data_IF_825775445563
#
_entry.id   IF_825775445563
#
_cell.length_a   1.000
_cell.length_b   1.000
_cell.length_c   1.000
_cell.angle_alpha   90.00
_cell.angle_beta   90.00
_cell.angle_gamma   90.00
#
_symmetry.space_group_name_H-M   'P 1'
#
loop_
_entity.id
_entity.type
_entity.pdbx_description
1 polymer ?
#
# COMPACT_ATOMS: atom_id res chain seq x y z
N UNK A 1 -62.11 -6.65 17.52
CA UNK A 1 -61.40 -7.02 16.67
C UNK A 1 -60.99 -5.70 15.83
N UNK A 2 -59.51 -5.70 16.48
CA UNK A 2 -58.61 -4.43 16.51
C UNK A 2 -57.45 -5.19 15.58
N UNK A 3 -57.37 -4.48 14.46
CA UNK A 3 -56.03 -4.84 13.57
C UNK A 3 -54.36 -4.24 13.90
N UNK A 4 -53.68 -5.75 14.36
CA UNK A 4 -52.31 -4.93 14.51
C UNK A 4 -51.64 -4.75 13.67
N UNK A 5 -51.32 -3.85 12.71
CA UNK A 5 -50.60 -3.26 12.29
C UNK A 5 -48.76 -3.07 12.42
N UNK A 6 -48.24 -4.46 12.38
CA UNK A 6 -46.89 -4.49 12.25
C UNK A 6 -46.19 -3.86 11.43
N UNK A 7 -45.76 -2.76 12.07
CA UNK A 7 -44.62 -1.83 11.31
C UNK A 7 -43.46 -2.67 10.52
N UNK A 8 -43.55 -3.07 9.26
CA UNK A 8 -41.93 -3.56 9.08
C UNK A 8 -41.24 -2.78 9.50
N UNK A 9 -40.35 -3.31 10.47
CA UNK A 9 -38.58 -3.01 10.70
C UNK A 9 -38.12 -2.81 9.45
N UNK A 10 -37.77 -2.01 8.61
CA UNK A 10 -36.95 -1.79 7.35
C UNK A 10 -35.61 -2.38 8.10
N UNK A 11 -34.75 -2.86 7.36
CA UNK A 11 -33.54 -4.30 8.00
C UNK A 11 -32.29 -2.97 7.76
N UNK A 12 -31.88 -2.76 9.32
CA UNK A 12 -30.83 -1.27 9.55
C UNK A 12 -29.55 -2.46 8.73
N UNK A 13 -28.83 -1.57 7.78
CA UNK A 13 -27.73 -1.43 6.42
C UNK A 13 -27.05 -1.30 7.63
N UNK A 14 -25.83 -1.86 8.65
CA UNK A 14 -25.45 -1.99 9.14
C UNK A 14 -23.66 -0.96 7.92
N UNK A 15 -23.62 0.82 8.06
CA UNK A 15 -22.97 1.25 6.93
C UNK A 15 -21.67 1.13 7.89
N UNK A 16 -20.82 0.43 7.73
CA UNK A 16 -19.16 0.33 7.80
C UNK A 16 -18.51 1.62 7.89
N UNK A 17 -18.23 2.27 8.55
CA UNK A 17 -17.10 3.67 8.83
C UNK A 17 -15.96 3.56 8.06
N UNK A 18 -15.68 3.71 7.24
CA UNK A 18 -13.98 3.43 6.25
C UNK A 18 -13.29 4.21 6.81
N UNK A 19 -13.51 5.31 7.63
CA UNK A 19 -12.46 6.35 7.94
C UNK A 19 -11.51 5.39 9.25
N UNK A 20 -13.11 4.80 10.31
CA UNK A 20 -11.85 4.03 11.15
C UNK A 20 -11.31 3.32 11.16
N UNK A 21 -11.67 2.47 9.48
CA UNK A 21 -10.90 1.00 9.03
C UNK A 21 -9.92 1.64 8.68
N UNK A 22 -9.79 2.66 7.24
CA UNK A 22 -8.95 2.53 6.48
C UNK A 22 -7.44 3.72 7.24
N UNK A 23 -8.29 4.86 7.92
CA UNK A 23 -7.09 5.58 8.36
C UNK A 23 -6.06 4.90 9.45
N UNK A 24 -6.29 3.83 10.75
CA UNK A 24 -5.75 3.53 11.28
C UNK A 24 -4.25 2.37 10.26
N UNK A 25 -5.32 1.53 9.92
CA UNK A 25 -4.51 0.83 8.32
C UNK A 25 -3.42 1.93 7.50
N UNK A 26 -3.77 2.95 7.21
CA UNK A 26 -2.80 3.59 6.25
C UNK A 26 -1.76 4.44 6.97
N UNK A 27 -2.21 4.87 8.33
CA UNK A 27 -1.00 4.91 9.37
C UNK A 27 -0.31 4.10 9.82
N UNK A 28 -0.69 2.97 9.84
CA UNK A 28 0.29 1.46 10.20
C UNK A 28 1.14 1.61 9.32
N UNK A 29 0.93 1.77 8.05
CA UNK A 29 1.84 1.62 6.56
C UNK A 29 2.38 2.45 7.00
N UNK A 30 2.39 3.65 6.85
CA UNK A 30 3.59 5.02 6.88
C UNK A 30 4.57 5.15 8.00
N UNK A 31 3.85 4.75 9.11
CA UNK A 31 4.41 3.86 10.16
C UNK A 31 5.99 3.20 10.02
N UNK A 32 5.19 1.99 9.60
CA UNK A 32 6.01 0.77 8.94
C UNK A 32 7.16 1.09 8.13
N UNK A 33 6.56 1.71 7.12
CA UNK A 33 7.49 2.26 5.74
C UNK A 33 8.50 3.53 6.22
N UNK A 34 8.04 4.24 6.93
CA UNK A 34 9.02 5.45 7.82
C UNK A 34 10.28 4.83 8.67
N UNK A 35 9.68 3.52 9.16
CA UNK A 35 11.34 2.90 9.72
C UNK A 35 12.09 2.25 9.00
N UNK A 36 11.23 1.51 8.10
CA UNK A 36 12.28 0.86 6.98
C UNK A 36 13.74 1.57 6.22
N UNK A 37 12.99 3.13 5.55
CA UNK A 37 14.03 4.14 4.94
C UNK A 37 14.66 4.93 6.02
N UNK A 38 14.09 4.88 7.34
CA UNK A 38 14.83 5.31 8.26
C UNK A 38 16.28 4.73 8.47
N UNK A 39 15.83 2.97 8.80
CA UNK A 39 16.72 2.20 8.97
C UNK A 39 18.17 1.96 7.24
N UNK A 40 17.70 2.46 6.35
CA UNK A 40 18.36 2.37 4.91
C UNK A 40 19.30 3.08 4.59
N UNK A 41 18.80 4.61 5.46
CA UNK A 41 19.39 6.00 5.46
C UNK A 41 20.76 5.67 6.26
N UNK A 42 20.59 4.73 7.57
CA UNK A 42 21.45 4.99 8.87
C UNK A 42 22.44 4.06 8.21
N UNK A 43 22.42 3.04 7.29
CA UNK A 43 22.85 2.06 6.52
C UNK A 43 23.60 2.22 5.08
N UNK A 44 23.89 3.71 5.32
CA UNK A 44 24.62 4.06 4.66
C UNK A 44 23.88 4.45 2.59
N UNK A 45 22.31 4.38 2.61
CA UNK A 45 21.18 3.75 1.85
C UNK A 45 21.23 2.65 1.28
N UNK A 46 22.14 2.00 1.39
CA UNK A 46 22.16 0.07 1.50
C UNK A 46 20.60 -0.62 1.46
N UNK A 47 20.29 -1.17 0.74
CA UNK A 47 18.98 -2.09 0.73
C UNK A 47 19.29 -3.30 1.59
N UNK A 48 19.65 -3.41 2.86
CA UNK A 48 19.92 -4.66 3.29
C UNK A 48 19.11 -5.87 2.80
N UNK A 49 19.38 -7.43 4.00
CA UNK A 49 18.54 -8.21 4.39
C UNK A 49 17.53 -8.17 5.08
N UNK A 50 17.90 -7.19 6.31
CA UNK A 50 16.90 -6.21 7.02
C UNK A 50 16.21 -5.68 6.77
N UNK A 51 16.39 -4.89 5.67
CA UNK A 51 15.62 -3.45 4.82
C UNK A 51 14.03 -4.54 4.13
N UNK A 52 14.93 -5.57 3.48
CA UNK A 52 14.19 -6.30 2.37
C UNK A 52 13.00 -7.51 3.53
N UNK A 53 13.53 -7.92 4.81
CA UNK A 53 12.89 -9.06 5.22
C UNK A 53 11.40 -8.01 6.22
N UNK A 54 11.99 -6.67 6.96
CA UNK A 54 11.27 -5.80 7.43
C UNK A 54 9.88 -5.61 6.17
N UNK A 55 10.35 -5.48 4.86
CA UNK A 55 9.59 -4.82 4.01
C UNK A 55 8.56 -5.94 3.70
N UNK A 56 9.49 -7.04 3.87
CA UNK A 56 8.31 -8.59 3.65
C UNK A 56 7.35 -8.90 4.42
N UNK A 57 7.56 -8.26 5.71
CA UNK A 57 7.03 -8.33 7.16
C UNK A 57 5.79 -7.45 6.91
N UNK A 58 6.04 -6.15 6.35
CA UNK A 58 4.86 -5.29 5.76
C UNK A 58 3.90 -5.89 4.96
N UNK A 59 4.06 -6.24 3.97
CA UNK A 59 3.60 -7.01 2.93
C UNK A 59 3.20 -7.94 3.43
N UNK A 60 3.09 -9.06 4.65
CA UNK A 60 2.77 -9.72 5.12
C UNK A 60 1.34 -9.25 6.01
N UNK A 61 2.32 -8.36 6.80
CA UNK A 61 0.93 -7.72 7.45
C UNK A 61 -0.09 -7.01 7.04
N UNK A 62 0.10 -6.49 5.60
CA UNK A 62 -1.33 -6.01 4.33
C UNK A 62 -1.97 -7.51 4.01
N UNK A 63 -1.35 -8.48 3.43
CA UNK A 63 -2.02 -9.49 3.61
C UNK A 63 -2.80 -10.36 4.69
N UNK A 64 -2.54 -10.24 5.95
CA UNK A 64 -3.25 -10.50 7.30
C UNK A 64 -4.63 -9.39 7.62
N UNK A 65 -3.94 -8.22 7.35
CA UNK A 65 -4.82 -7.03 7.64
C UNK A 65 -6.33 -7.45 6.90
N UNK A 66 -5.72 -7.48 5.11
CA UNK A 66 -6.65 -7.46 4.45
C UNK A 66 -7.55 -8.97 4.47
N UNK A 67 -7.23 -9.64 5.51
CA UNK A 67 -8.31 -11.08 5.35
C UNK A 67 -9.23 -10.48 6.79
N UNK A 68 -7.97 -10.46 7.34
CA UNK A 68 -8.75 -10.21 9.08
C UNK A 68 -10.22 -9.55 8.99
N UNK A 69 -9.81 -8.02 7.25
CA UNK A 69 -11.37 -7.36 7.67
C UNK A 69 -12.26 -7.36 6.28
N UNK A 70 -11.63 -8.18 5.40
CA UNK A 70 -12.16 -8.35 4.11
C UNK A 70 -13.73 -8.52 4.42
N UNK A 71 -14.93 -8.76 4.73
CA UNK A 71 -15.99 -8.77 5.26
C UNK A 71 -16.49 -7.24 5.55
N UNK A 72 -15.54 -6.73 6.35
CA UNK A 72 -15.87 -5.26 6.26
C UNK A 72 -15.35 -4.43 5.14
N UNK A 73 -14.51 -4.36 4.26
CA UNK A 73 -14.39 -4.15 3.56
C UNK A 73 -15.44 -4.31 2.25
N UNK A 74 -15.56 -5.64 2.30
CA UNK A 74 -16.36 -5.79 1.15
C UNK A 74 -17.99 -5.13 1.57
N UNK A 75 -18.01 -4.26 2.26
CA UNK A 75 -19.48 -3.61 2.15
C UNK A 75 -18.77 -2.06 2.32
N UNK A 76 -17.62 -1.42 2.30
CA UNK A 76 -17.28 -0.58 1.87
C UNK A 76 -17.03 -0.21 0.24
N UNK A 77 -17.80 0.63 -0.55
CA UNK A 77 -17.43 0.59 -1.51
C UNK A 77 -15.90 0.64 -2.53
N UNK A 78 -15.61 -0.26 -3.10
CA UNK A 78 -14.04 -0.23 -3.33
C UNK A 78 -13.48 -0.95 -2.24
N UNK A 79 -13.97 -1.23 -1.16
CA UNK A 79 -12.85 -0.99 0.23
C UNK A 79 -11.38 -1.93 -0.06
N UNK A 80 -11.43 -3.12 -1.01
CA UNK A 80 -10.77 -3.75 -1.48
C UNK A 80 -9.18 -3.48 -2.07
N UNK A 81 -10.02 -2.95 -3.08
CA UNK A 81 -9.31 -1.56 -4.20
C UNK A 81 -8.60 -0.54 -3.57
N UNK A 82 -9.44 0.02 -2.57
CA UNK A 82 -8.64 1.29 -2.05
C UNK A 82 -7.36 0.83 -0.89
N UNK A 83 -7.74 -0.34 0.32
CA UNK A 83 -7.20 -0.84 0.99
C UNK A 83 -5.58 -1.29 0.35
N UNK A 84 -5.66 -1.74 -1.17
CA UNK A 84 -4.64 -2.03 -2.03
C UNK A 84 -3.81 -1.18 -2.61
N UNK A 85 -4.47 0.07 -2.97
CA UNK A 85 -3.87 1.71 -3.36
C UNK A 85 -3.48 1.78 -2.50
N UNK A 86 -3.59 2.30 -1.20
CA UNK A 86 -3.14 2.67 -0.04
C UNK A 86 -1.44 2.09 0.36
N UNK A 87 -1.46 0.84 0.31
CA UNK A 87 -0.42 0.10 0.34
C UNK A 87 0.78 0.22 -0.93
N UNK A 88 -0.12 0.30 -2.04
CA UNK A 88 0.84 0.41 -3.01
C UNK A 88 1.58 1.27 -2.99
N UNK A 89 0.24 2.78 -2.74
CA UNK A 89 0.73 3.97 -2.57
C UNK A 89 2.40 4.21 -1.78
N UNK A 90 1.45 4.11 -0.49
CA UNK A 90 2.58 4.38 0.86
C UNK A 90 4.07 3.41 0.57
N UNK A 91 4.23 2.28 -0.08
CA UNK A 91 5.26 1.01 -0.13
C UNK A 91 6.08 2.03 -1.15
N UNK A 92 5.25 2.12 -2.83
CA UNK A 92 6.14 2.24 -3.44
C UNK A 92 6.67 4.16 -3.60
N UNK A 93 6.05 4.84 -3.08
CA UNK A 93 6.63 6.38 -2.88
C UNK A 93 7.56 6.46 -2.12
N UNK A 94 7.41 5.71 -0.85
CA UNK A 94 8.52 5.87 0.49
C UNK A 94 9.93 5.32 -0.35
N UNK A 95 10.08 4.08 -0.88
CA UNK A 95 10.92 3.70 -1.61
C UNK A 95 11.77 4.55 -3.16
N UNK A 96 10.51 4.89 -3.59
CA UNK A 96 11.03 5.70 -4.99
C UNK A 96 11.71 7.45 -4.08
N UNK A 97 10.78 7.86 -3.18
CA UNK A 97 11.33 8.88 -2.84
C UNK A 97 12.37 8.74 -2.34
N UNK A 98 13.30 7.63 -1.56
CA UNK A 98 14.27 7.85 -1.08
C UNK A 98 15.17 7.53 -1.86
N UNK A 99 14.99 6.86 -3.32
CA UNK A 99 15.91 6.59 -4.35
C UNK A 99 16.31 8.11 -5.15
N UNK A 100 15.06 8.87 -5.40
CA UNK A 100 15.21 9.98 -5.90
C UNK A 100 16.24 10.60 -4.89
N UNK A 101 15.83 10.78 -3.92
CA UNK A 101 17.00 11.44 -2.73
C UNK A 101 18.66 10.99 -3.09
N UNK A 102 18.52 9.44 -2.76
CA UNK A 102 19.72 9.32 -3.01
C UNK A 102 20.73 9.53 -4.51
N UNK A 103 19.82 9.56 -4.86
CA UNK A 103 20.60 9.73 -6.76
C UNK A 103 20.74 11.35 -6.65
N UNK A 104 19.79 12.28 -6.47
CA UNK A 104 20.48 13.57 -6.14
C UNK A 104 21.53 13.90 -5.42
N UNK A 105 21.64 12.95 -4.09
CA UNK A 105 22.66 13.46 -3.55
C UNK A 105 23.76 13.33 -4.05
N UNK A 106 24.09 11.43 -4.45
CA UNK A 106 25.01 10.90 -5.22
C UNK A 106 25.11 11.89 -6.81
N UNK A 107 24.47 11.83 -7.40
CA UNK A 107 24.49 12.79 -8.54
C UNK A 107 25.67 14.25 -8.79
N UNK A 108 25.16 14.96 -7.64
CA UNK A 108 25.36 16.11 -7.02
C UNK A 108 27.30 16.21 -6.66
N UNK A 109 27.51 15.13 -6.70
CA UNK A 109 28.94 14.29 -6.22
C UNK A 109 30.26 14.26 -7.75
N UNK A 110 31.57 14.00 -7.31
CA UNK A 110 32.21 14.17 -8.48
C UNK A 110 32.00 13.22 -9.26
N UNK A 111 30.95 12.13 -9.08
CA UNK A 111 31.31 10.88 -10.27
C UNK A 111 30.10 11.15 -11.07
N UNK A 112 28.62 12.18 -10.53
CA UNK A 112 27.79 12.45 -11.52
C UNK A 112 26.92 12.27 -11.16
N UNK A 113 25.63 12.40 -12.38
CA UNK A 113 24.52 11.56 -12.29
C UNK A 113 24.68 10.33 -12.94
N UNK A 114 25.84 10.22 -14.18
CA UNK A 114 25.46 8.48 -14.71
C UNK A 114 25.75 7.45 -13.87
N UNK A 115 26.84 7.71 -13.25
CA UNK A 115 27.74 7.02 -11.68
C UNK A 115 26.48 6.37 -11.08
N UNK A 116 25.25 7.63 -10.51
CA UNK A 116 24.63 7.49 -9.31
C UNK A 116 23.26 6.53 -10.01
N UNK A 117 23.04 7.38 -11.75
CA UNK A 117 22.00 5.99 -12.20
C UNK A 117 22.58 4.63 -12.64
N UNK A 118 23.28 4.14 -12.50
CA UNK A 118 24.32 3.35 -12.79
C UNK A 118 24.13 2.09 -11.50
N UNK A 119 24.52 2.79 -10.67
CA UNK A 119 24.34 2.44 -9.11
C UNK A 119 22.72 1.85 -8.74
N UNK A 120 21.75 2.75 -8.60
CA UNK A 120 20.63 2.71 -8.75
C UNK A 120 20.21 1.47 -9.10
N UNK A 121 20.37 0.98 -10.84
CA UNK A 121 19.79 -0.34 -11.86
C UNK A 121 20.97 -1.43 -11.50
N UNK A 122 22.18 -1.21 -10.96
CA UNK A 122 23.05 -2.43 -10.75
C UNK A 122 22.63 -3.03 -8.96
N UNK A 123 21.80 -2.41 -8.29
CA UNK A 123 21.67 -2.54 -6.87
C UNK A 123 20.37 -2.97 -6.83
N UNK A 124 20.26 -3.22 -5.01
CA UNK A 124 19.15 -4.00 -5.37
C UNK A 124 17.91 -2.90 -5.20
N UNK A 125 18.16 -1.52 -5.28
CA UNK A 125 17.58 -0.82 -5.71
C UNK A 125 16.69 -0.88 -6.74
N UNK A 126 17.08 -1.48 -7.98
CA UNK A 126 16.80 -1.85 -9.05
C UNK A 126 15.28 -2.56 -8.51
N UNK A 127 15.29 -3.72 -8.09
CA UNK A 127 14.47 -4.62 -8.00
C UNK A 127 13.39 -3.85 -6.47
N UNK A 128 13.64 -2.97 -5.93
CA UNK A 128 12.93 -2.73 -4.42
C UNK A 128 12.01 -1.40 -5.64
N UNK A 129 12.32 -0.39 -6.19
CA UNK A 129 11.69 0.09 -7.43
C UNK A 129 10.71 -0.21 -8.64
N UNK A 130 11.59 -0.82 -9.12
CA UNK A 130 11.02 -1.55 -10.82
C UNK A 130 9.78 -2.58 -10.46
N UNK A 131 10.72 -3.82 -10.20
CA UNK A 131 10.43 -5.14 -9.86
C UNK A 131 9.03 -4.79 -8.63
N UNK A 132 9.12 -4.70 -7.41
CA UNK A 132 8.18 -3.99 -6.46
C UNK A 132 7.18 -3.72 -7.20
N UNK A 133 7.23 -2.36 -7.86
CA UNK A 133 6.00 -1.43 -8.24
C UNK A 133 5.41 -2.08 -9.14
N UNK A 134 6.25 -3.43 -10.23
CA UNK A 134 5.33 -3.61 -11.21
C UNK A 134 4.66 -4.72 -10.43
N UNK A 135 5.00 -5.56 -9.21
CA UNK A 135 4.46 -6.73 -8.63
C UNK A 135 3.30 -6.00 -7.99
N UNK A 136 3.41 -5.21 -7.07
CA UNK A 136 2.39 -4.40 -6.85
C UNK A 136 1.29 -3.94 -7.24
N UNK A 137 1.47 -3.03 -8.75
CA UNK A 137 0.48 -2.75 -9.26
C UNK A 137 -0.16 -3.25 -10.43
N UNK A 138 0.44 -4.45 -10.17
CA UNK A 138 -0.16 -5.51 -11.12
C UNK A 138 -1.16 -6.22 -10.00
N UNK A 139 -0.73 -5.93 -9.01
CA UNK A 139 -1.82 -6.60 -7.69
C UNK A 139 -3.30 -5.68 -7.67
N UNK A 140 -3.10 -4.57 -7.74
CA UNK A 140 -3.82 -2.96 -7.86
C UNK A 140 -4.50 -3.03 -9.27
N UNK A 141 -3.85 -3.53 -10.23
CA UNK A 141 -5.09 -3.40 -11.56
C UNK A 141 -6.09 -4.40 -11.24
N UNK A 142 -5.15 -5.77 -10.90
CA UNK A 142 -6.70 -6.95 -10.41
C UNK A 142 -7.75 -6.65 -9.41
N UNK A 143 -7.32 -5.91 -8.41
CA UNK A 143 -8.31 -5.02 -7.47
C UNK A 143 -9.15 -4.29 -7.93
N UNK A 144 -8.56 -3.22 -8.34
CA UNK A 144 -9.65 -2.68 -9.51
C UNK A 144 -10.42 -3.09 -10.89
N UNK A 145 -10.05 -3.80 -11.60
CA UNK A 145 -10.75 -4.58 -12.77
C UNK A 145 -12.04 -5.48 -12.02
N UNK A 146 -11.03 -6.28 -10.54
CA UNK A 146 -12.33 -7.47 -9.89
C UNK A 146 -13.58 -5.92 -9.33
N UNK A 147 -13.51 -4.69 -9.02
CA UNK A 147 -14.16 -3.37 -8.86
C UNK A 147 -14.85 -3.42 -9.84
N UNK A 148 -14.28 -2.94 -10.79
CA UNK A 148 -15.30 -2.81 -12.30
C UNK A 148 -16.55 -3.63 -12.31
N UNK A 149 -16.06 -4.20 -12.65
CA UNK A 149 -16.75 -5.89 -12.98
C UNK A 149 -17.59 -6.68 -11.94
N UNK A 150 -17.52 -6.35 -10.86
CA UNK A 150 -18.42 -6.76 -10.01
C UNK A 150 -19.26 -6.10 -9.05
N UNK A 151 -18.90 -4.77 -8.92
CA UNK A 151 -19.74 -3.69 -8.45
C UNK A 151 -21.00 -2.99 -9.39
N UNK A 152 -19.85 -2.57 -10.46
CA UNK A 152 -20.15 -1.50 -11.55
C UNK A 152 -19.55 -0.40 -10.77
N UNK A 153 -19.12 0.75 -11.28
CA UNK A 153 -19.08 2.07 -11.08
C UNK A 153 -20.08 2.63 -10.82
N UNK A 154 -20.76 3.33 -11.02
CA UNK A 154 -21.49 4.01 -11.34
C UNK A 154 -23.23 3.84 -10.82
N UNK A 155 -23.00 2.35 -9.68
CA UNK A 155 -24.22 2.17 -8.48
C UNK A 155 -24.01 2.36 -7.02
#
# INVERSE_FOLDING_TARGET
>A
MTTHGEALEAPVTSTVNARTLLLPYTLALVAGTAVIQVLIALTGGAITVLAGALTAVVGAGVVAWLWRHYRQLTHVRFGLAIAHAIAFAVVTTSFNVHAVLRVSILGAGADGFEAAAHDLLSTPWFGATLLMSAAWGLGLLIHLTGSVLGRGWEH
#
